data_IF_974045637966
#
_entry.id   IF_974045637966
#
_cell.length_a   1.000
_cell.length_b   1.000
_cell.length_c   1.000
_cell.angle_alpha   90.00
_cell.angle_beta   90.00
_cell.angle_gamma   90.00
#
_symmetry.space_group_name_H-M   'P 1'
#
loop_
_entity.id
_entity.type
_entity.pdbx_description
1 polymer ?
#
# COMPACT_ATOMS: atom_id res chain seq x y z
N UNK A 1 -47.46 73.10 47.08
CA UNK A 1 -48.58 73.36 45.77
C UNK A 1 -47.54 72.68 44.86
N UNK A 2 -47.93 71.49 43.80
CA UNK A 2 -47.54 70.98 42.60
C UNK A 2 -45.80 70.57 42.50
N UNK A 3 -45.88 69.49 42.03
CA UNK A 3 -45.84 68.62 41.80
C UNK A 3 -45.28 68.79 40.53
N UNK A 4 -44.56 67.86 40.26
CA UNK A 4 -43.57 68.17 38.69
C UNK A 4 -42.94 66.46 38.53
N UNK A 5 -44.11 65.82 37.62
CA UNK A 5 -43.49 64.55 37.37
C UNK A 5 -42.30 64.49 36.25
N UNK A 6 -40.92 63.99 36.77
CA UNK A 6 -40.09 63.51 36.31
C UNK A 6 -39.91 62.15 34.88
N UNK A 7 -40.66 62.20 33.34
CA UNK A 7 -40.53 61.44 32.58
C UNK A 7 -38.88 60.75 32.47
N UNK A 8 -38.01 59.38 33.28
CA UNK A 8 -37.15 59.12 32.41
C UNK A 8 -37.35 57.99 31.21
N UNK A 9 -36.63 58.51 30.46
CA UNK A 9 -36.78 57.78 28.88
C UNK A 9 -35.66 56.52 29.08
N UNK A 10 -36.79 55.57 28.41
CA UNK A 10 -35.86 53.95 28.66
C UNK A 10 -34.91 54.40 26.77
N UNK A 11 -33.93 54.42 26.66
CA UNK A 11 -33.35 54.12 25.64
C UNK A 11 -32.14 52.80 26.15
N UNK A 12 -32.26 52.27 25.61
CA UNK A 12 -31.25 50.46 26.37
C UNK A 12 -31.33 49.53 25.46
N UNK A 13 -32.57 48.76 24.70
CA UNK A 13 -32.81 47.68 24.77
C UNK A 13 -32.49 47.61 23.25
N UNK A 14 -31.94 48.81 22.23
CA UNK A 14 -32.48 48.25 20.43
C UNK A 14 -31.23 47.66 20.19
N UNK A 15 -30.18 47.96 20.50
CA UNK A 15 -28.72 47.41 19.88
C UNK A 15 -28.34 46.35 20.30
N UNK A 16 -28.47 44.96 21.45
CA UNK A 16 -28.38 43.95 21.09
C UNK A 16 -28.99 42.70 20.53
N UNK A 17 -30.28 43.22 20.03
CA UNK A 17 -31.07 41.95 18.95
C UNK A 17 -30.22 42.26 17.34
N UNK A 18 -29.93 43.62 16.92
CA UNK A 18 -29.17 43.94 15.51
C UNK A 18 -28.05 42.44 15.57
N UNK A 19 -27.19 42.66 16.16
CA UNK A 19 -25.77 42.01 16.62
C UNK A 19 -25.81 40.37 16.48
N UNK A 20 -27.10 39.91 16.89
CA UNK A 20 -27.46 38.55 17.08
C UNK A 20 -28.20 38.06 15.24
N UNK A 21 -28.79 38.76 14.76
CA UNK A 21 -29.43 38.38 13.27
C UNK A 21 -28.59 38.24 12.52
N UNK A 22 -27.23 38.78 12.45
CA UNK A 22 -26.33 39.20 11.73
C UNK A 22 -25.29 37.97 11.64
N UNK A 23 -24.72 37.50 12.96
CA UNK A 23 -23.98 36.34 13.66
C UNK A 23 -24.58 34.77 13.00
N UNK A 24 -25.90 34.45 13.45
CA UNK A 24 -26.45 33.36 13.04
C UNK A 24 -26.25 32.44 11.38
N UNK A 25 -26.41 33.44 10.46
CA UNK A 25 -26.05 33.16 9.37
C UNK A 25 -25.05 33.20 8.76
N UNK A 26 -23.69 33.84 9.40
CA UNK A 26 -22.60 33.87 8.89
C UNK A 26 -21.84 32.40 9.88
N UNK A 27 -21.97 31.85 11.10
CA UNK A 27 -21.85 30.92 11.61
C UNK A 27 -22.06 29.61 10.44
N UNK A 28 -23.61 29.58 10.19
CA UNK A 28 -24.01 28.65 9.33
C UNK A 28 -23.09 28.66 8.08
N UNK A 29 -22.84 29.64 7.18
CA UNK A 29 -21.79 29.25 6.22
C UNK A 29 -20.61 28.89 6.31
N UNK A 30 -19.70 29.21 7.10
CA UNK A 30 -18.53 28.65 8.01
C UNK A 30 -18.70 27.49 8.34
N UNK A 31 -19.64 26.98 8.91
CA UNK A 31 -19.78 25.45 9.26
C UNK A 31 -20.01 24.54 7.77
N UNK A 32 -21.16 24.93 6.93
CA UNK A 32 -20.90 24.06 6.01
C UNK A 32 -19.89 23.81 4.80
N UNK A 33 -19.12 25.47 5.15
CA UNK A 33 -17.64 25.46 4.18
C UNK A 33 -16.77 24.33 4.79
N UNK A 34 -16.71 24.34 6.15
CA UNK A 34 -15.85 23.51 6.59
C UNK A 34 -16.44 21.90 6.58
N UNK A 35 -17.91 21.68 6.48
CA UNK A 35 -17.96 20.41 6.67
C UNK A 35 -17.98 19.92 4.45
N UNK A 36 -17.82 21.16 3.80
CA UNK A 36 -17.70 20.66 2.16
C UNK A 36 -16.15 20.25 2.42
N UNK A 37 -15.60 21.29 3.15
CA UNK A 37 -13.79 20.90 2.94
C UNK A 37 -13.58 19.56 3.62
N UNK A 38 -13.95 19.03 4.68
CA UNK A 38 -13.83 17.79 5.44
C UNK A 38 -14.32 16.89 4.23
N UNK A 39 -15.88 16.45 3.25
CA UNK A 39 -15.93 15.99 2.72
C UNK A 39 -14.81 15.69 0.91
N UNK A 40 -14.48 16.94 1.05
CA UNK A 40 -13.68 16.98 -0.37
C UNK A 40 -12.37 15.99 0.10
N UNK A 41 -11.75 16.87 1.37
CA UNK A 41 -10.48 15.70 2.06
C UNK A 41 -10.68 14.48 1.74
N UNK A 42 -11.81 13.92 2.92
CA UNK A 42 -12.56 12.86 2.58
C UNK A 42 -12.24 12.18 1.49
N UNK A 43 -12.81 12.39 -0.03
CA UNK A 43 -13.36 11.70 -1.08
C UNK A 43 -12.21 12.33 -1.71
N UNK A 44 -10.99 13.08 -1.88
CA UNK A 44 -9.69 13.21 -1.99
C UNK A 44 -8.81 11.72 -1.15
N UNK A 45 -9.24 11.81 -0.06
CA UNK A 45 -8.10 10.56 0.35
C UNK A 45 -8.62 9.09 -0.12
N UNK A 46 -9.90 9.08 -0.38
CA UNK A 46 -10.79 7.49 -0.79
C UNK A 46 -10.23 7.17 -2.50
N UNK A 47 -9.87 8.30 -3.30
CA UNK A 47 -9.47 8.02 -4.54
C UNK A 47 -8.05 8.44 -4.83
N UNK A 48 -7.05 9.10 -4.21
CA UNK A 48 -5.82 8.84 -3.98
C UNK A 48 -5.40 8.13 -3.18
N UNK A 49 -6.08 6.96 -2.65
CA UNK A 49 -5.02 6.15 -1.67
C UNK A 49 -4.26 6.47 -0.88
N UNK A 50 -4.56 7.84 0.13
CA UNK A 50 -3.81 8.52 1.39
C UNK A 50 -4.93 8.20 2.29
N UNK A 51 -5.46 6.88 2.40
CA UNK A 51 -5.74 6.38 3.69
C UNK A 51 -4.69 6.09 4.29
N UNK A 52 -4.04 7.21 5.31
CA UNK A 52 -3.36 6.55 6.48
C UNK A 52 -3.50 5.33 7.30
N UNK A 53 -3.14 4.39 6.10
CA UNK A 53 -2.93 2.87 7.10
C UNK A 53 -1.86 3.16 7.32
N UNK A 54 -1.22 3.49 8.64
CA UNK A 54 0.46 3.40 8.93
C UNK A 54 0.67 1.59 8.78
N UNK A 55 0.49 1.51 7.30
CA UNK A 55 1.33 -0.15 7.43
C UNK A 55 3.34 0.26 7.45
N UNK A 56 3.81 0.98 8.35
CA UNK A 56 4.98 0.82 8.53
C UNK A 56 5.28 -0.61 8.42
N UNK A 57 6.02 -0.84 7.52
CA UNK A 57 6.27 -1.98 6.84
C UNK A 57 6.28 -2.89 5.68
N UNK A 58 5.23 -2.62 5.17
CA UNK A 58 4.82 -3.59 4.11
C UNK A 58 5.14 -2.44 2.72
N UNK A 59 4.41 -1.25 2.91
CA UNK A 59 4.90 -0.67 1.40
C UNK A 59 6.64 -0.90 1.11
N UNK A 60 7.95 -0.79 2.03
CA UNK A 60 8.82 -0.57 1.45
C UNK A 60 9.47 -1.95 0.24
N UNK A 61 9.28 -3.12 0.75
CA UNK A 61 9.47 -4.26 -0.53
C UNK A 61 8.29 -4.53 -1.00
N UNK A 62 7.50 -4.37 -1.18
CA UNK A 62 6.10 -3.77 -2.85
C UNK A 62 6.27 -2.99 -3.13
N UNK A 63 7.04 -1.58 -2.62
CA UNK A 63 7.14 -0.32 -3.55
C UNK A 63 8.74 -0.98 -4.45
N UNK A 64 9.98 -1.27 -3.72
CA UNK A 64 10.98 -1.35 -4.51
C UNK A 64 10.72 -2.82 -5.12
N UNK A 65 9.43 -3.50 -4.80
CA UNK A 65 9.62 -4.74 -6.11
C UNK A 65 8.91 -4.36 -7.52
N UNK A 66 7.86 -3.55 -7.34
CA UNK A 66 6.91 -2.96 -8.14
C UNK A 66 8.73 -2.09 -8.90
N UNK A 67 9.38 -1.51 -8.39
CA UNK A 67 10.15 -0.44 -9.16
C UNK A 67 11.18 -1.24 -9.76
N UNK A 68 11.52 -2.65 -9.51
CA UNK A 68 12.21 -3.54 -10.29
C UNK A 68 11.48 -4.15 -11.29
N UNK A 69 10.23 -4.22 -11.43
CA UNK A 69 9.23 -4.84 -12.35
C UNK A 69 8.88 -3.86 -13.50
N UNK A 70 9.20 -2.55 -12.99
CA UNK A 70 9.25 -1.52 -14.45
C UNK A 70 10.38 -1.10 -14.42
N UNK A 71 11.91 -1.91 -13.96
CA UNK A 71 13.00 -1.50 -14.95
C UNK A 71 13.58 -2.46 -15.62
N UNK A 72 13.53 -3.00 -17.09
CA UNK A 72 13.66 -3.76 -18.18
C UNK A 72 15.28 -4.48 -18.25
N UNK A 73 16.09 -3.72 -17.01
CA UNK A 73 17.60 -3.83 -17.14
C UNK A 73 17.80 -5.01 -16.10
N UNK A 74 15.89 -6.16 -15.30
CA UNK A 74 16.16 -6.66 -14.67
C UNK A 74 15.41 -8.34 -15.05
N UNK A 75 15.60 -9.40 -15.29
CA UNK A 75 15.19 -10.48 -16.36
C UNK A 75 14.57 -11.48 -15.34
N UNK A 76 14.38 -12.60 -15.81
CA UNK A 76 14.24 -13.80 -15.20
C UNK A 76 15.39 -14.64 -15.48
N UNK A 77 15.96 -15.37 -14.46
CA UNK A 77 16.91 -16.28 -14.29
C UNK A 77 17.12 -17.01 -13.34
N UNK A 78 16.95 -18.68 -13.24
CA UNK A 78 17.43 -19.23 -11.84
C UNK A 78 18.90 -19.49 -11.78
N UNK A 79 19.39 -19.63 -13.24
CA UNK A 79 20.93 -19.86 -12.70
C UNK A 79 21.68 -18.89 -12.09
N UNK A 80 20.97 -17.61 -12.90
CA UNK A 80 21.93 -16.18 -12.67
C UNK A 80 20.95 -15.36 -11.53
N UNK A 81 20.29 -15.69 -10.68
CA UNK A 81 19.35 -15.26 -9.84
C UNK A 81 19.85 -14.46 -8.45
N UNK A 82 20.94 -13.91 -8.73
CA UNK A 82 21.65 -12.67 -7.83
C UNK A 82 21.30 -11.81 -7.62
N UNK A 83 20.58 -11.12 -8.51
CA UNK A 83 20.13 -9.74 -8.78
C UNK A 83 21.20 -8.98 -9.33
N UNK A 84 21.70 -9.13 -10.37
CA UNK A 84 23.20 -8.41 -11.21
C UNK A 84 22.82 -8.92 -12.64
N UNK A 85 22.00 -9.04 -13.59
CA UNK A 85 21.15 -8.50 -13.56
C UNK A 85 19.74 -8.84 -12.59
N UNK A 86 19.66 -10.30 -12.85
CA UNK A 86 18.36 -10.84 -12.85
C UNK A 86 18.05 -11.78 -11.64
N UNK A 87 16.71 -12.36 -11.63
CA UNK A 87 16.25 -12.99 -10.65
C UNK A 87 15.66 -14.17 -10.65
N UNK A 88 15.30 -15.13 -9.90
CA UNK A 88 14.11 -16.16 -10.18
C UNK A 88 13.27 -15.53 -9.11
N UNK A 89 11.73 -16.41 -9.11
CA UNK A 89 10.49 -15.81 -7.92
C UNK A 89 11.29 -15.85 -6.68
N UNK A 90 12.04 -16.80 -6.40
CA UNK A 90 12.22 -16.84 -4.75
C UNK A 90 13.61 -15.80 -4.20
N UNK A 91 14.19 -15.36 -5.44
CA UNK A 91 15.35 -14.38 -5.16
C UNK A 91 14.90 -13.51 -5.29
N UNK A 92 14.04 -12.82 -6.39
CA UNK A 92 13.64 -11.92 -6.03
C UNK A 92 12.59 -11.26 -5.18
N UNK A 93 11.83 -12.33 -4.01
CA UNK A 93 11.38 -11.94 -2.75
C UNK A 93 12.30 -11.42 -1.77
N UNK A 94 13.47 -12.21 -1.89
CA UNK A 94 14.98 -12.19 -1.07
C UNK A 94 15.39 -10.99 -0.67
N UNK A 95 15.68 -10.48 -2.41
CA UNK A 95 15.96 -8.85 -2.47
C UNK A 95 15.34 -8.11 -2.09
N UNK A 96 13.59 -8.43 -2.34
CA UNK A 96 12.73 -7.28 -1.55
C UNK A 96 12.85 -6.93 -0.58
N UNK A 97 12.66 -8.46 0.13
CA UNK A 97 13.13 -8.36 1.92
C UNK A 97 14.25 -8.04 2.90
N UNK A 98 15.11 -8.16 1.90
CA UNK A 98 16.58 -7.35 2.42
C UNK A 98 16.64 -5.70 1.78
N UNK A 99 15.79 -5.27 1.25
CA UNK A 99 15.86 -3.98 0.57
C UNK A 99 15.30 -3.41 1.94
N UNK A 100 13.81 -3.98 2.31
CA UNK A 100 13.26 -3.32 3.03
C UNK A 100 14.28 -3.78 4.78
N UNK A 101 15.18 -4.63 4.80
CA UNK A 101 15.93 -4.39 6.28
C UNK A 101 15.64 -5.76 6.90
N UNK A 102 15.04 -7.00 6.23
CA UNK A 102 15.10 -8.11 6.71
C UNK A 102 16.37 -8.71 7.03
N UNK A 103 16.74 -9.66 8.14
CA UNK A 103 17.57 -10.75 7.87
C UNK A 103 16.96 -12.01 7.29
N UNK A 104 17.20 -11.93 5.91
CA UNK A 104 16.96 -13.21 5.05
C UNK A 104 17.59 -13.91 5.04
N UNK A 105 19.35 -13.86 5.24
CA UNK A 105 20.68 -14.12 4.85
C UNK A 105 21.11 -13.40 3.86
N UNK A 106 22.54 -13.74 3.50
CA UNK A 106 23.29 -13.16 2.43
C UNK A 106 23.42 -13.58 1.25
N UNK A 107 22.65 -14.62 0.95
CA UNK A 107 22.26 -15.15 -0.08
C UNK A 107 21.13 -15.82 0.04
N UNK A 108 20.40 -15.75 -1.39
CA UNK A 108 19.01 -16.09 -1.97
C UNK A 108 18.82 -17.54 -1.60
N UNK A 109 17.45 -17.04 -0.96
CA UNK A 109 16.50 -18.74 -0.75
C UNK A 109 16.08 -19.11 -2.18
N UNK A 110 16.05 -20.59 -2.12
CA UNK A 110 14.77 -20.99 -2.70
C UNK A 110 13.50 -20.90 -1.94
N UNK A 111 12.52 -22.01 -2.86
CA UNK A 111 11.25 -22.19 -2.47
C UNK A 111 10.98 -23.29 -1.15
N UNK A 112 12.28 -24.05 -1.31
CA UNK A 112 11.91 -24.86 -0.29
C UNK A 112 12.63 -24.94 1.03
N UNK A 113 13.50 -23.49 1.27
CA UNK A 113 14.18 -23.29 2.02
C UNK A 113 13.29 -22.00 3.02
N UNK A 114 12.63 -21.63 1.86
CA UNK A 114 11.87 -19.95 2.42
C UNK A 114 11.02 -20.10 3.57
N UNK A 115 10.35 -21.11 3.97
CA UNK A 115 9.63 -21.39 5.30
C UNK A 115 10.82 -21.02 6.46
N UNK A 116 11.42 -21.70 6.61
CA UNK A 116 12.36 -21.55 8.03
C UNK A 116 13.24 -20.05 7.81
N UNK A 117 13.51 -19.65 6.66
CA UNK A 117 14.04 -17.81 6.60
C UNK A 117 12.73 -17.07 6.94
N UNK A 118 12.01 -17.42 6.45
CA UNK A 118 10.72 -16.15 6.56
C UNK A 118 10.29 -16.09 7.82
N UNK A 119 10.73 -17.11 9.01
CA UNK A 119 9.97 -17.44 10.55
C UNK A 119 10.51 -17.17 11.01
N UNK A 120 12.09 -17.28 10.83
CA UNK A 120 13.82 -16.62 11.45
C UNK A 120 13.49 -15.06 11.08
N UNK A 121 13.00 -14.46 10.26
CA UNK A 121 12.46 -13.54 10.09
C UNK A 121 11.22 -12.28 10.46
N UNK A 122 10.81 -13.24 11.30
CA UNK A 122 9.70 -12.69 12.01
C UNK A 122 8.27 -12.66 11.29
N UNK A 123 7.90 -13.63 10.01
CA UNK A 123 7.06 -14.18 9.40
C UNK A 123 5.99 -15.29 9.92
N UNK A 124 4.87 -15.10 9.66
CA UNK A 124 3.98 -16.07 10.20
C UNK A 124 3.49 -16.31 9.20
N UNK A 125 3.35 -17.77 9.08
CA UNK A 125 3.20 -18.74 7.78
C UNK A 125 1.25 -19.37 8.29
N UNK A 126 0.70 -19.07 7.55
CA UNK A 126 -0.94 -19.45 7.22
C UNK A 126 -1.11 -20.24 5.73
N UNK A 127 -2.20 -20.83 5.76
CA UNK A 127 -2.78 -21.71 4.61
C UNK A 127 -3.47 -20.64 3.22
N UNK A 128 -3.15 -20.64 2.46
CA UNK A 128 -3.90 -19.55 1.20
C UNK A 128 -5.10 -20.13 1.39
N UNK A 129 -6.10 -19.52 1.69
CA UNK A 129 -7.30 -19.71 1.08
C UNK A 129 -7.88 -18.94 -0.25
N UNK A 130 -7.80 -17.79 0.24
CA UNK A 130 -8.36 -16.85 -1.28
C UNK A 130 -7.47 -15.35 -1.13
N UNK A 131 -7.68 -14.95 -2.58
CA UNK A 131 -7.15 -13.70 -2.85
C UNK A 131 -7.79 -12.67 -2.10
N UNK A 132 -9.14 -12.51 -1.31
CA UNK A 132 -10.00 -11.74 -0.87
C UNK A 132 -9.15 -11.88 0.49
N UNK A 133 -8.58 -13.00 1.47
CA UNK A 133 -7.47 -12.53 2.71
C UNK A 133 -6.46 -12.25 2.82
N UNK A 134 -6.04 -12.06 1.35
CA UNK A 134 -4.47 -11.16 1.55
C UNK A 134 -3.97 -9.93 1.93
N UNK A 135 -3.22 -9.56 2.38
CA UNK A 135 -3.03 -7.71 2.62
C UNK A 135 -1.95 -7.70 1.91
N UNK A 136 -2.17 -5.98 1.42
CA UNK A 136 -0.44 -5.90 0.65
C UNK A 136 0.63 -6.21 1.56
N UNK A 137 1.54 -6.75 0.70
CA UNK A 137 2.63 -7.30 1.46
C UNK A 137 2.61 -8.65 1.75
N UNK A 138 2.08 -9.43 1.77
CA UNK A 138 1.70 -10.99 1.89
C UNK A 138 2.95 -11.64 1.06
N UNK A 139 3.44 -12.59 1.28
CA UNK A 139 4.26 -13.42 0.31
C UNK A 139 3.26 -14.73 -0.51
N UNK A 140 2.78 -15.16 -0.91
CA UNK A 140 2.20 -16.12 -1.51
C UNK A 140 3.19 -17.20 -1.94
N UNK A 141 3.13 -18.55 -1.72
CA UNK A 141 3.75 -19.42 -1.82
C UNK A 141 3.27 -20.84 -1.84
N UNK A 142 4.07 -21.58 -3.57
CA UNK A 142 3.17 -22.66 -4.03
C UNK A 142 4.59 -23.38 -4.23
N UNK A 143 4.37 -25.10 -4.48
CA UNK A 143 5.89 -25.44 -4.98
C UNK A 143 6.33 -24.98 -5.94
N UNK A 144 7.29 -24.51 -5.83
CA UNK A 144 8.38 -24.10 -7.01
C UNK A 144 7.79 -22.39 -7.16
N UNK A 145 7.00 -21.62 -6.79
CA UNK A 145 7.00 -20.47 -7.24
C UNK A 145 6.33 -19.40 -5.91
N UNK A 146 6.49 -18.55 -5.66
CA UNK A 146 6.27 -17.37 -4.81
C UNK A 146 6.26 -16.06 -5.72
N UNK A 147 5.51 -15.20 -5.06
CA UNK A 147 5.25 -13.68 -5.26
C UNK A 147 4.55 -12.83 -4.38
N UNK A 148 4.78 -11.45 -4.22
CA UNK A 148 4.30 -10.30 -3.22
C UNK A 148 3.13 -10.55 -3.52
N UNK A 149 2.36 -10.32 -3.09
CA UNK A 149 0.91 -9.64 -2.99
C UNK A 149 1.37 -7.74 -2.53
N UNK A 150 0.27 -7.35 -3.63
CA UNK A 150 0.38 -5.68 -3.91
C UNK A 150 -0.83 -5.17 -3.00
N UNK A 151 -2.01 -5.46 -3.33
CA UNK A 151 -3.63 -5.34 -2.91
C UNK A 151 -4.17 -5.50 -4.14
N UNK A 152 -5.48 -4.80 -4.01
CA UNK A 152 -6.38 -4.99 -4.79
C UNK A 152 -6.36 -6.28 -6.06
N UNK A 153 -6.30 -7.71 -5.76
CA UNK A 153 -6.20 -8.36 -6.44
C UNK A 153 -4.52 -8.88 -7.54
N UNK A 154 -3.56 -7.71 -7.09
CA UNK A 154 -2.12 -7.98 -7.98
C UNK A 154 -1.20 -8.27 -7.20
N UNK A 155 -0.30 -9.11 -7.59
CA UNK A 155 0.99 -9.65 -7.47
C UNK A 155 2.27 -9.18 -8.59
N UNK A 156 3.48 -9.04 -7.72
CA UNK A 156 4.60 -8.68 -8.06
C UNK A 156 5.89 -9.86 -8.02
N UNK A 157 6.39 -9.99 -8.89
CA UNK A 157 7.55 -11.66 -8.87
C UNK A 157 7.82 -11.54 -10.26
N UNK A 158 9.01 -12.51 -10.28
CA UNK A 158 9.73 -12.69 -10.99
C UNK A 158 8.83 -13.72 -11.89
N UNK A 159 8.63 -14.39 -13.26
CA UNK A 159 7.73 -15.27 -13.52
C UNK A 159 8.43 -16.84 -14.79
N UNK A 160 9.01 -15.61 -15.35
CA UNK A 160 9.97 -16.99 -16.63
C UNK A 160 10.53 -16.15 -17.53
N UNK A 161 11.05 -16.61 -18.26
CA UNK A 161 12.63 -16.34 -19.08
C UNK A 161 11.93 -15.84 -20.15
N UNK A 162 12.74 -15.54 -21.25
CA UNK A 162 11.86 -14.53 -22.63
C UNK A 162 11.91 -15.86 -23.65
N UNK A 163 11.54 -16.66 -22.88
CA UNK A 163 10.84 -18.26 -23.88
C UNK A 163 10.32 -18.91 -23.13
N UNK A 164 9.48 -18.94 -21.94
CA UNK A 164 8.62 -19.27 -21.18
C UNK A 164 9.21 -20.43 -19.86
N UNK A 165 10.65 -20.28 -20.27
CA UNK A 165 11.04 -20.82 -19.58
C UNK A 165 12.33 -20.68 -18.07
N UNK A 166 13.46 -20.94 -17.22
CA UNK A 166 13.93 -20.93 -16.30
C UNK A 166 15.63 -20.55 -16.36
N UNK A 167 16.17 -20.29 -17.48
CA UNK A 167 17.37 -20.40 -18.40
C UNK A 167 17.85 -19.00 -17.89
N UNK A 168 16.85 -18.04 -18.30
CA UNK A 168 17.60 -16.69 -18.66
C UNK A 168 18.54 -16.33 -19.36
N UNK A 169 18.97 -16.49 -20.71
CA UNK A 169 20.22 -16.29 -21.35
C UNK A 169 20.88 -15.49 -21.37
N UNK A 170 19.42 -14.36 -22.21
CA UNK A 170 19.67 -13.10 -22.07
C UNK A 170 19.56 -11.80 -20.67
N UNK A 171 20.38 -11.48 -20.37
CA UNK A 171 20.34 -10.63 -19.47
C UNK A 171 18.96 -9.52 -19.20
N UNK A 172 18.44 -8.66 -18.43
CA UNK A 172 17.11 -7.90 -18.20
C UNK A 172 16.06 -8.60 -18.96
N UNK A 173 14.83 -7.94 -18.78
CA UNK A 173 13.59 -8.45 -19.39
C UNK A 173 13.35 -8.25 -20.99
N UNK A 174 13.50 -8.92 -21.67
CA UNK A 174 13.08 -8.91 -22.94
C UNK A 174 11.87 -8.53 -23.39
N UNK A 175 10.84 -9.32 -22.66
CA UNK A 175 9.59 -9.26 -23.08
C UNK A 175 8.74 -8.72 -22.45
N UNK A 176 9.12 -7.75 -21.16
CA UNK A 176 8.21 -6.84 -20.16
C UNK A 176 7.75 -7.34 -19.32
N UNK A 177 7.60 -8.99 -19.04
CA UNK A 177 6.88 -10.23 -18.26
C UNK A 177 7.77 -10.81 -17.64
N UNK A 178 8.78 -10.40 -17.55
CA UNK A 178 9.68 -11.81 -17.04
C UNK A 178 9.40 -11.33 -15.29
N UNK A 179 9.93 -10.01 -15.10
CA UNK A 179 9.60 -9.69 -14.03
C UNK A 179 8.56 -8.81 -13.87
N UNK A 180 6.97 -9.05 -13.58
CA UNK A 180 5.81 -7.71 -13.65
C UNK A 180 5.01 -8.03 -12.99
N UNK A 181 4.06 -7.41 -12.87
CA UNK A 181 2.49 -7.09 -12.15
C UNK A 181 1.77 -8.02 -12.96
N UNK A 182 1.13 -8.84 -11.88
CA UNK A 182 -0.49 -10.00 -12.34
C UNK A 182 -1.09 -9.79 -11.58
N UNK A 183 -2.31 -9.77 -12.30
CA UNK A 183 -3.86 -9.99 -11.53
C UNK A 183 -4.21 -11.56 -11.54
N UNK A 184 -3.29 -12.25 -12.39
CA UNK A 184 -3.64 -13.75 -12.46
C UNK A 184 -2.86 -14.04 -11.20
N UNK A 185 -3.14 -15.79 -10.86
CA UNK A 185 -2.82 -16.60 -10.34
C UNK A 185 -2.02 -17.33 -11.02
N UNK A 186 -0.88 -17.20 -10.90
CA UNK A 186 0.45 -17.63 -11.90
C UNK A 186 1.12 -18.93 -11.08
N UNK A 187 0.62 -19.56 -9.83
CA UNK A 187 0.41 -20.59 -9.07
C UNK A 187 -0.64 -21.13 -8.32
N UNK A 188 -0.88 -22.36 -7.92
CA UNK A 188 -1.91 -22.71 -7.02
C UNK A 188 -1.22 -22.58 -5.90
N UNK A 189 -1.21 -21.59 -5.05
CA UNK A 189 -0.67 -21.04 -3.76
C UNK A 189 -1.24 -21.83 -2.75
N UNK A 190 -0.55 -22.27 -1.65
CA UNK A 190 -0.86 -23.39 -0.49
C UNK A 190 -0.70 -22.58 0.62
N UNK A 191 0.15 -21.17 0.72
CA UNK A 191 0.70 -20.94 2.01
C UNK A 191 0.78 -19.45 1.71
N UNK A 192 0.57 -19.02 2.90
CA UNK A 192 0.97 -16.93 3.07
C UNK A 192 1.64 -16.95 4.01
N UNK A 193 3.31 -15.89 3.68
CA UNK A 193 3.51 -15.06 4.94
C UNK A 193 3.16 -14.11 5.19
N UNK A 194 2.83 -13.84 6.42
CA UNK A 194 2.16 -12.32 7.00
C UNK A 194 3.05 -11.77 8.05
N UNK A 195 3.81 -10.28 7.63
CA UNK A 195 4.46 -10.15 8.92
C UNK A 195 3.69 -9.26 9.77
#
# INVERSE_FOLDING_TARGET
MAGGEGKRGSSGKAFVVAGMAVAAPLLTVVVVLLCLVILVVAILQSDYGLGTRCVTGSSSWVDWAVSVAKDDKHGYSQPNRGGDPDYDCSSFVWAALRHAGFDVGSSPFNTDGMDSVLKAAGFERSDFRDVASLQAGDVVWADGHTEIYMGDGEFVGAHWDERHGVEGRTPGDQTGDEIGVTSTLNARYTRVYVF
#
